data_IF_928784248771
#
_entry.id   IF_928784248771
#
_cell.length_a   1.000
_cell.length_b   1.000
_cell.length_c   1.000
_cell.angle_alpha   90.00
_cell.angle_beta   90.00
_cell.angle_gamma   90.00
#
_symmetry.space_group_name_H-M   'P 1'
#
loop_
_entity.id
_entity.type
_entity.pdbx_description
1 polymer ?
#
# COMPACT_ATOMS: atom_id res chain seq x y z
N UNK A 1 -26.41 -1.65 0.69
CA UNK A 1 -25.40 -0.09 0.86
C UNK A 1 -23.81 -0.56 0.66
N UNK A 2 -23.26 0.25 -0.25
CA UNK A 2 -21.61 -0.09 -0.04
C UNK A 2 -20.98 0.01 0.89
N UNK A 3 -20.49 -1.18 1.10
CA UNK A 3 -19.55 -1.30 2.16
C UNK A 3 -18.40 -0.08 2.34
N UNK A 4 -18.95 0.64 3.39
CA UNK A 4 -17.43 1.89 3.82
C UNK A 4 -16.76 0.91 4.40
N UNK A 5 -15.34 1.52 3.35
CA UNK A 5 -13.95 0.85 3.69
C UNK A 5 -13.71 1.36 4.90
N UNK A 6 -13.02 0.95 5.93
CA UNK A 6 -12.33 1.19 6.86
C UNK A 6 -10.37 1.83 6.79
N UNK A 7 -10.11 2.50 7.56
CA UNK A 7 -8.97 3.14 7.65
C UNK A 7 -8.03 2.02 7.45
N UNK A 8 -7.94 1.19 8.16
CA UNK A 8 -7.44 -0.37 8.40
C UNK A 8 -7.49 -0.86 7.19
N UNK A 9 -8.38 -0.79 6.14
CA UNK A 9 -8.57 -1.78 4.70
C UNK A 9 -8.20 -0.52 4.13
N UNK A 10 -7.52 -0.11 4.15
CA UNK A 10 -7.02 1.71 2.95
C UNK A 10 -5.77 1.28 3.69
N UNK A 11 -5.26 1.08 4.63
CA UNK A 11 -3.71 0.72 4.68
C UNK A 11 -3.56 -0.93 4.43
N UNK A 12 -3.86 -1.75 4.23
CA UNK A 12 -3.91 -2.94 4.58
C UNK A 12 -3.43 -3.37 2.97
N UNK A 13 -4.79 -2.58 1.89
CA UNK A 13 -4.50 -2.62 0.59
C UNK A 13 -3.08 -2.20 0.01
N UNK A 14 -2.93 -0.61 0.68
CA UNK A 14 -2.16 0.07 0.11
C UNK A 14 -0.40 -0.50 0.40
N UNK A 15 -0.23 -1.15 1.50
CA UNK A 15 1.02 -2.52 1.97
C UNK A 15 0.95 -3.27 0.59
N UNK A 16 -0.46 -4.02 0.65
CA UNK A 16 -0.23 -5.37 -0.74
C UNK A 16 0.00 -4.24 -2.07
N UNK A 17 -0.33 -3.40 -2.34
CA UNK A 17 0.03 -2.67 -3.51
C UNK A 17 1.44 -2.35 -3.49
N UNK A 18 2.34 -1.89 -2.56
CA UNK A 18 3.73 -1.71 -2.06
C UNK A 18 3.97 -3.05 -2.38
N UNK A 19 3.92 -3.95 -2.15
CA UNK A 19 4.17 -5.29 -2.52
C UNK A 19 4.32 -6.26 -3.82
N UNK A 20 3.91 -5.20 -4.90
CA UNK A 20 3.39 -5.78 -6.01
C UNK A 20 2.19 -5.93 -6.08
N UNK A 21 1.33 -6.27 -5.37
CA UNK A 21 -0.12 -7.00 -5.56
C UNK A 21 -0.94 -6.11 -6.32
N UNK A 22 -1.74 -7.00 -7.73
CA UNK A 22 -2.71 -6.02 -8.16
C UNK A 22 -3.83 -5.32 -7.99
N UNK A 23 -4.60 -4.90 -8.30
CA UNK A 23 -6.07 -4.66 -7.79
C UNK A 23 -6.74 -5.47 -7.93
N UNK A 24 -6.81 -6.72 -9.13
CA UNK A 24 -7.30 -7.79 -8.73
C UNK A 24 -7.05 -8.68 -7.53
N UNK A 25 -5.91 -8.78 -7.32
CA UNK A 25 -5.92 -9.26 -5.94
C UNK A 25 -5.81 -9.09 -4.83
N UNK A 26 -5.87 -7.60 -4.71
CA UNK A 26 -6.25 -7.07 -3.36
C UNK A 26 -8.17 -6.88 -3.18
N UNK A 27 -8.62 -6.95 -4.35
CA UNK A 27 -9.89 -6.93 -4.50
C UNK A 27 -10.82 -8.18 -3.55
N UNK A 28 -9.40 -9.13 -4.53
CA UNK A 28 -9.95 -10.60 -4.34
C UNK A 28 -9.95 -10.98 -3.04
N UNK A 29 -8.42 -10.74 -2.26
CA UNK A 29 -7.97 -10.96 -1.13
C UNK A 29 -9.20 -10.22 0.39
N UNK A 30 -9.34 -8.57 -0.27
CA UNK A 30 -10.19 -7.64 0.68
C UNK A 30 -11.70 -7.99 0.68
N UNK A 31 -12.35 -8.87 -0.60
CA UNK A 31 -13.77 -9.18 -0.51
C UNK A 31 -14.02 -7.72 -1.50
N UNK A 32 -13.48 -6.80 -1.86
CA UNK A 32 -13.78 -5.79 -2.77
C UNK A 32 -14.08 -5.93 -4.24
N UNK A 33 -14.20 -5.34 -4.97
CA UNK A 33 -14.17 -5.38 -6.89
C UNK A 33 -13.19 -4.15 -7.09
N UNK A 34 -12.37 -4.87 -8.15
CA UNK A 34 -11.05 -4.33 -8.46
C UNK A 34 -11.36 -2.60 -8.92
N UNK A 35 -12.41 -2.10 -9.20
CA UNK A 35 -13.00 -0.63 -9.25
C UNK A 35 -12.93 -0.25 -8.18
N UNK A 36 -13.38 -0.52 -6.90
CA UNK A 36 -12.74 0.32 -5.53
C UNK A 36 -11.79 -0.03 -5.14
N UNK A 37 -10.59 -0.94 -5.68
CA UNK A 37 -9.75 -0.52 -4.95
C UNK A 37 -8.75 0.43 -6.19
N UNK A 38 -9.59 0.81 -7.22
CA UNK A 38 -8.84 1.62 -7.82
C UNK A 38 -9.05 2.93 -7.34
N UNK A 39 -10.29 3.43 -6.94
CA UNK A 39 -10.73 4.56 -6.24
C UNK A 39 -9.62 5.07 -5.00
N UNK A 40 -10.10 3.65 -4.06
CA UNK A 40 -8.79 3.57 -3.16
C UNK A 40 -7.39 4.72 -3.20
N UNK A 41 -6.70 4.32 -4.55
CA UNK A 41 -5.36 4.90 -4.77
C UNK A 41 -5.63 6.78 -5.13
N UNK A 42 -6.49 6.83 -5.31
CA UNK A 42 -6.91 8.53 -5.20
C UNK A 42 -6.76 8.80 -3.64
N UNK A 43 -7.63 8.66 -2.99
CA UNK A 43 -8.01 9.09 -1.88
C UNK A 43 -6.13 9.37 -1.10
N UNK A 44 -6.45 10.47 -0.65
CA UNK A 44 -5.52 11.83 0.04
C UNK A 44 -4.59 10.89 0.97
N UNK A 45 -5.67 10.19 1.74
CA UNK A 45 -4.78 8.96 2.67
C UNK A 45 -4.06 7.52 2.24
N UNK A 46 -4.32 7.17 1.08
CA UNK A 46 -3.58 6.28 0.30
C UNK A 46 -2.27 6.62 0.05
N UNK A 47 -2.14 8.04 -0.63
CA UNK A 47 -1.00 8.59 -1.15
C UNK A 47 -0.14 8.86 -0.20
N UNK A 48 -0.62 9.69 1.09
CA UNK A 48 0.06 9.88 2.28
C UNK A 48 1.14 8.52 2.66
N UNK A 49 0.14 7.82 2.90
CA UNK A 49 0.53 6.11 3.23
C UNK A 49 1.72 5.94 2.57
N UNK A 50 1.34 5.64 1.19
CA UNK A 50 2.68 4.91 -0.26
C UNK A 50 3.47 5.90 0.13
N UNK A 51 3.40 7.58 0.20
CA UNK A 51 4.86 8.34 0.47
C UNK A 51 5.59 7.90 2.08
N UNK A 52 5.08 7.77 2.23
CA UNK A 52 5.90 6.87 4.11
C UNK A 52 6.40 5.63 3.97
N UNK A 53 5.93 4.52 3.15
CA UNK A 53 6.11 3.62 3.16
C UNK A 53 7.42 3.27 1.87
N UNK A 54 7.66 4.65 0.49
CA UNK A 54 8.47 4.51 0.15
C UNK A 54 9.85 5.22 0.67
N UNK A 55 9.40 6.14 2.03
CA UNK A 55 10.25 6.99 2.85
C UNK A 55 11.12 5.78 3.54
N UNK A 56 10.29 4.91 4.16
CA UNK A 56 10.86 4.10 5.29
C UNK A 56 11.88 3.01 4.24
N UNK A 57 11.04 2.47 3.23
CA UNK A 57 12.02 1.70 2.40
C UNK A 57 12.90 2.23 1.72
N UNK A 58 13.55 3.45 1.12
CA UNK A 58 14.65 4.45 1.19
C UNK A 58 15.79 4.07 2.36
N UNK A 59 15.13 4.56 3.39
CA UNK A 59 15.98 4.50 4.46
C UNK A 59 16.61 3.00 5.03
N UNK A 60 15.79 2.21 5.03
CA UNK A 60 16.29 1.31 5.31
C UNK A 60 17.12 0.40 4.17
N UNK A 61 17.03 0.80 3.05
CA UNK A 61 18.31 0.33 1.90
C UNK A 61 19.13 1.02 1.62
N UNK A 62 19.27 2.52 2.56
CA UNK A 62 20.54 3.05 2.97
C UNK A 62 21.14 2.83 4.01
N UNK A 63 20.60 2.47 4.75
CA UNK A 63 21.40 1.89 6.17
C UNK A 63 21.87 0.46 5.79
N UNK A 64 21.28 -0.13 4.89
CA UNK A 64 22.29 -1.38 4.78
C UNK A 64 23.28 -1.56 3.97
N UNK A 65 23.46 -0.47 3.11
CA UNK A 65 24.19 -0.32 2.12
C UNK A 65 25.86 0.15 3.34
N UNK A 66 25.38 0.69 3.91
CA UNK A 66 26.20 1.67 5.02
C UNK A 66 26.95 0.56 6.08
N UNK A 67 26.12 -0.52 6.55
CA UNK A 67 26.36 -1.70 7.29
C UNK A 67 27.35 -3.04 6.39
N UNK A 68 27.50 -3.11 5.13
CA UNK A 68 28.29 -3.87 4.88
C UNK A 68 29.77 -3.14 4.67
N UNK A 69 30.73 -4.22 5.30
CA UNK A 69 32.25 -3.86 5.46
C UNK A 69 32.71 -4.21 4.42
N UNK A 70 33.49 -3.68 3.23
CA UNK A 70 34.29 -4.21 2.17
C UNK A 70 35.20 -5.08 2.76
#
# INVERSE_FOLDING_TARGET
>A
MPKRVSTKQLLIACQMSFDGKSNREIASELGFTETTVSNWRKLEIWQEFEAELIDAYKQQALNLESATPS
#
